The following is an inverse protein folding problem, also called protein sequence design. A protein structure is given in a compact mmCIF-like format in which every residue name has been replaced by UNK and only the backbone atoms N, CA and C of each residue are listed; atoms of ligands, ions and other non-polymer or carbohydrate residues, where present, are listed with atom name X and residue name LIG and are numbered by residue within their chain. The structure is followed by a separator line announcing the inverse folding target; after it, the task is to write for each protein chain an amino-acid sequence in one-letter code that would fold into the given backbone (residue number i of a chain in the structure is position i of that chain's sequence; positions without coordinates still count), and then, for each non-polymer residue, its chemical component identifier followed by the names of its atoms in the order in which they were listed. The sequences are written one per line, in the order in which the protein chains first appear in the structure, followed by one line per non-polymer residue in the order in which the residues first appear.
data_IF_796579094668
#
_entry.id   IF_796579094668
#
_cell.length_a   1.000
_cell.length_b   1.000
_cell.length_c   1.000
_cell.angle_alpha   90.00
_cell.angle_beta   90.00
_cell.angle_gamma   90.00
#
_symmetry.space_group_name_H-M   'P 1'
#
loop_
_entity.id
_entity.type
_entity.pdbx_description
1 polymer ?
#
# COMPACT_ATOMS: atom_id res chain seq x y z
N UNK A 1 -17.77 -11.18 4.71
CA UNK A 1 -17.54 -11.10 3.19
C UNK A 1 -16.06 -10.22 2.49
N UNK A 2 -15.48 -10.06 2.18
CA UNK A 2 -14.19 -9.93 1.95
C UNK A 2 -13.70 -8.72 1.17
N UNK A 3 -14.23 -7.65 1.34
CA UNK A 3 -14.14 -6.40 0.48
C UNK A 3 -13.86 -5.05 1.37
N UNK A 4 -13.28 -3.85 0.55
CA UNK A 4 -12.72 -2.93 1.14
C UNK A 4 -13.66 -1.98 2.33
N UNK A 5 -15.06 -1.85 1.16
CA UNK A 5 -16.09 -1.55 2.72
C UNK A 5 -16.17 -2.25 3.99
N UNK A 6 -16.09 -3.48 3.55
CA UNK A 6 -16.33 -4.17 5.00
C UNK A 6 -14.72 -4.49 5.84
N UNK A 7 -13.84 -4.59 4.98
CA UNK A 7 -12.28 -4.57 5.94
C UNK A 7 -12.65 -2.63 6.80
N UNK A 8 -12.62 -1.85 6.29
CA UNK A 8 -12.89 -0.76 7.09
C UNK A 8 -13.85 -0.27 7.66
N UNK A 9 -14.91 -1.48 7.92
CA UNK A 9 -15.83 -1.19 8.97
C UNK A 9 -15.17 -2.03 9.91
N UNK A 10 -14.70 -2.89 9.69
CA UNK A 10 -13.42 -3.88 10.88
C UNK A 10 -12.80 -3.02 11.27
N UNK A 11 -12.11 -2.27 10.83
CA UNK A 11 -11.38 -1.14 12.11
C UNK A 11 -11.91 -0.44 12.67
N UNK A 12 -13.47 -0.15 12.52
CA UNK A 12 -14.03 0.83 13.33
C UNK A 12 -14.81 0.23 14.27
N UNK A 13 -14.85 -1.22 14.20
CA UNK A 13 -16.20 -2.18 15.04
C UNK A 13 -14.59 -2.44 16.05
N UNK A 14 -13.49 -3.09 15.46
CA UNK A 14 -12.45 -3.27 16.40
C UNK A 14 -12.09 -2.41 17.34
N UNK A 15 -12.57 -0.69 17.40
CA UNK A 15 -12.11 0.32 17.67
C UNK A 15 -12.84 0.47 19.13
N UNK A 16 -14.13 0.72 18.45
CA UNK A 16 -15.55 0.65 19.41
C UNK A 16 -15.44 -0.41 20.35
N UNK A 17 -14.92 -1.88 20.26
CA UNK A 17 -14.75 -3.02 21.13
C UNK A 17 -14.07 -2.63 22.18
N UNK A 18 -13.18 -2.65 21.83
CA UNK A 18 -11.74 -2.00 22.67
C UNK A 18 -11.97 -0.71 23.21
N UNK A 19 -12.92 0.30 23.44
CA UNK A 19 -13.12 1.71 23.61
C UNK A 19 -12.19 2.63 23.51
N UNK A 20 -11.39 2.15 21.86
CA UNK A 20 -10.17 3.16 21.37
C UNK A 20 -11.16 4.74 20.15
N UNK A 21 -10.81 5.73 21.34
CA UNK A 21 -11.10 6.74 20.55
C UNK A 21 -10.29 7.37 19.96
N UNK A 22 -10.17 7.93 18.75
CA UNK A 22 -9.21 8.77 17.84
C UNK A 22 -7.89 7.94 17.61
N UNK A 23 -8.03 6.52 17.26
CA UNK A 23 -6.98 5.77 17.00
C UNK A 23 -5.83 6.92 15.98
N UNK A 24 -5.00 6.57 16.24
CA UNK A 24 -3.55 6.84 14.85
C UNK A 24 -3.39 5.53 14.49
N UNK A 25 -3.78 5.53 13.13
CA UNK A 25 -3.83 4.43 11.76
C UNK A 25 -3.13 4.26 11.06
N UNK A 26 -2.02 3.09 11.52
CA UNK A 26 -0.28 3.32 10.27
C UNK A 26 -1.02 2.11 9.27
N UNK A 27 -1.26 2.58 7.75
CA UNK A 27 -1.48 1.69 6.78
C UNK A 27 -0.30 1.42 5.73
N UNK A 28 0.40 0.20 5.85
CA UNK A 28 1.52 0.40 4.95
C UNK A 28 0.48 -0.63 3.49
N UNK A 29 1.03 -0.60 2.24
CA UNK A 29 0.42 -0.95 1.25
C UNK A 29 -0.89 -1.56 0.73
N UNK A 30 -1.15 -2.93 0.98
CA UNK A 30 -2.68 -2.83 1.09
C UNK A 30 -3.57 -2.70 2.49
N UNK A 31 -2.82 -2.71 3.40
CA UNK A 31 -3.05 -2.27 4.78
C UNK A 31 -3.29 -0.27 5.19
N UNK A 32 -2.36 0.29 4.20
CA UNK A 32 -2.86 1.71 3.22
C UNK A 32 -4.29 1.96 2.45
N UNK A 33 -4.38 0.70 1.61
CA UNK A 33 -6.08 0.72 0.90
C UNK A 33 -7.13 0.37 1.99
N UNK A 34 -7.00 -0.06 2.77
CA UNK A 34 -7.91 -0.88 3.97
C UNK A 34 -8.15 0.52 4.81
N UNK A 35 -7.11 1.01 5.41
CA UNK A 35 -6.82 2.12 6.75
C UNK A 35 -7.62 3.81 5.40
N UNK A 36 -7.76 3.52 4.51
CA UNK A 36 -8.31 5.03 3.99
C UNK A 36 -9.40 4.37 3.56
N UNK A 37 -10.17 3.32 3.00
CA UNK A 37 -11.88 2.86 3.54
C UNK A 37 -12.10 3.00 4.62
N UNK A 38 -11.41 3.02 5.23
CA UNK A 38 -12.09 3.26 7.41
C UNK A 38 -12.15 4.61 6.95
N UNK A 39 -10.92 5.30 6.64
CA UNK A 39 -11.25 6.98 6.96
C UNK A 39 -12.05 7.90 6.22
N UNK A 40 -12.34 7.16 4.92
CA UNK A 40 -13.27 7.66 4.25
C UNK A 40 -14.84 7.15 4.38
N UNK A 41 -14.90 6.39 5.40
CA UNK A 41 -16.27 5.77 5.46
C UNK A 41 -16.84 6.09 6.93
N UNK A 42 -15.55 6.21 7.87
CA UNK A 42 -15.61 7.15 9.49
C UNK A 42 -15.02 8.29 9.44
N UNK A 43 -15.16 8.87 8.47
CA UNK A 43 -14.13 10.49 8.59
C UNK A 43 -13.96 11.14 9.99
N UNK A 44 -14.82 10.90 11.21
CA UNK A 44 -14.95 11.40 12.05
C UNK A 44 -14.02 10.92 13.16
N UNK A 45 -13.72 9.81 12.79
CA UNK A 45 -13.17 8.65 13.81
C UNK A 45 -11.58 8.02 13.84
N UNK A 46 -11.04 8.33 12.78
CA UNK A 46 -9.93 8.43 13.40
C UNK A 46 -9.12 10.08 13.68
N UNK A 47 -7.75 9.76 14.42
CA UNK A 47 -7.50 10.89 15.36
C UNK A 47 -5.91 11.60 14.24
N UNK A 48 -5.65 10.31 13.84
CA UNK A 48 -4.58 10.56 12.59
C UNK A 48 -4.21 9.38 11.64
N UNK A 49 -3.85 9.52 10.41
CA UNK A 49 -3.84 8.55 9.96
C UNK A 49 -1.88 8.50 8.80
N UNK A 50 -1.61 7.60 9.15
CA UNK A 50 -0.19 7.30 8.20
C UNK A 50 -0.35 6.06 6.97
N UNK A 51 -0.09 6.98 5.63
CA UNK A 51 -0.16 5.79 4.67
C UNK A 51 1.29 5.67 4.61
N UNK A 52 1.52 4.56 3.94
CA UNK A 52 2.96 3.94 3.69
C UNK A 52 3.02 3.07 2.70
N UNK A 53 3.52 3.41 1.92
CA UNK A 53 4.00 2.65 0.29
C UNK A 53 2.58 1.93 -0.25
N UNK A 54 1.55 2.63 -0.73
CA UNK A 54 0.57 2.51 -0.62
C UNK A 54 0.03 3.29 -1.98
N UNK A 55 -1.19 2.67 -2.77
CA UNK A 55 -2.27 3.47 -3.41
C UNK A 55 -3.80 3.51 -3.38
N UNK A 56 -4.16 4.80 -3.70
CA UNK A 56 -6.06 4.64 -3.79
C UNK A 56 -6.60 3.97 -5.03
N UNK A 57 -5.30 3.40 -6.14
CA UNK A 57 -6.03 3.33 -7.09
C UNK A 57 -5.40 2.39 -7.90
N UNK A 58 -5.66 0.79 -8.21
CA UNK A 58 -4.21 0.15 -8.56
C UNK A 58 -4.11 0.51 -10.50
N UNK A 59 -2.80 0.89 -10.08
CA UNK A 59 -2.20 1.61 -11.67
C UNK A 59 -0.97 0.62 -12.32
N UNK A 60 -1.57 -0.57 -13.08
CA UNK A 60 -0.66 -1.50 -13.62
C UNK A 60 0.50 -0.84 -14.73
N UNK A 61 -0.03 -0.13 -15.71
CA UNK A 61 0.65 0.71 -16.09
C UNK A 61 1.80 1.16 -15.79
N UNK A 62 1.56 1.79 -14.48
CA UNK A 62 2.91 2.54 -13.77
C UNK A 62 3.53 1.51 -13.00
N UNK A 63 2.85 0.43 -12.41
CA UNK A 63 4.03 -0.70 -11.71
C UNK A 63 4.70 -1.84 -13.17
N UNK A 64 4.32 -1.96 -14.78
CA UNK A 64 4.53 -2.65 -15.36
C UNK A 64 5.91 -1.20 -15.69
N UNK A 65 5.80 -0.32 -15.90
CA UNK A 65 6.73 0.61 -16.60
C UNK A 65 8.36 0.89 -14.99
N UNK A 66 7.35 0.85 -13.74
CA UNK A 66 8.57 1.03 -12.61
C UNK A 66 9.41 -0.92 -12.64
N UNK A 67 9.02 -1.52 -12.71
CA UNK A 67 9.54 -3.05 -13.00
C UNK A 67 10.76 -3.17 -14.39
N UNK A 68 10.14 -2.44 -15.20
CA UNK A 68 11.15 -2.23 -16.10
C UNK A 68 12.41 -1.31 -15.62
N UNK A 69 11.93 -0.14 -15.51
CA UNK A 69 12.90 0.68 -14.95
C UNK A 69 14.01 -0.15 -13.90
N UNK A 70 13.35 -0.74 -13.25
CA UNK A 70 14.32 -1.52 -11.98
C UNK A 70 14.75 -2.68 -12.26
N UNK A 71 14.38 -3.13 -13.46
CA UNK A 71 14.89 -4.64 -13.23
C UNK A 71 14.70 -5.31 -14.71
N UNK A 72 14.21 -4.20 -15.86
CA UNK A 72 14.23 -4.74 -16.60
C UNK A 72 13.41 -4.85 -17.37
N UNK A 73 12.96 -5.55 -18.67
CA UNK A 73 11.91 -6.15 -19.23
C UNK A 73 11.78 -7.58 -18.53
N UNK A 74 12.42 -8.73 -18.59
CA UNK A 74 12.41 -9.55 -17.99
C UNK A 74 11.35 -9.36 -16.54
N UNK A 75 12.04 -8.77 -15.59
CA UNK A 75 10.93 -8.32 -14.62
C UNK A 75 9.78 -7.32 -14.73
N UNK A 76 9.48 -6.61 -15.99
CA UNK A 76 7.86 -5.89 -16.52
C UNK A 76 7.13 -7.13 -16.92
N UNK A 77 7.75 -8.21 -17.24
CA UNK A 77 7.39 -9.60 -18.38
C UNK A 77 6.40 -10.16 -17.12
N UNK A 78 7.44 -10.76 -16.25
CA UNK A 78 7.21 -11.02 -15.07
C UNK A 78 6.10 -10.88 -13.96
N UNK A 79 5.95 -9.20 -14.24
CA UNK A 79 5.36 -8.56 -13.11
C UNK A 79 3.10 -8.84 -14.08
N UNK A 80 3.73 -8.24 -15.17
CA UNK A 80 2.32 -8.48 -16.11
C UNK A 80 1.85 -9.80 -16.05
N UNK A 81 2.63 -10.43 -16.07
CA UNK A 81 1.92 -11.92 -16.10
C UNK A 81 1.18 -12.27 -14.83
N UNK A 82 2.03 -12.22 -13.73
CA UNK A 82 1.32 -12.83 -12.50
C UNK A 82 -0.03 -11.50 -12.26
N UNK A 83 0.22 -9.71 -12.79
CA UNK A 83 -0.95 -9.24 -12.49
C UNK A 83 -2.18 -9.65 -12.94
N UNK A 84 -2.13 -10.07 -14.15
CA UNK A 84 -3.03 -10.63 -14.86
C UNK A 84 -3.38 -11.62 -14.98
N UNK A 85 -2.41 -12.41 -13.97
CA UNK A 85 -3.13 -14.27 -14.30
C UNK A 85 -2.62 -14.30 -12.30
N UNK A 86 -2.84 -14.30 -11.73
CA UNK A 86 -2.39 -14.62 -10.47
C UNK A 86 -2.35 -15.82 -10.01
N UNK A 87 -1.94 -16.43 -9.77
CA UNK A 87 -1.50 -18.16 -9.29
C UNK A 87 -0.02 -18.61 -9.07
N UNK A 88 -0.12 -20.25 -8.87
CA UNK A 88 1.11 -20.67 -8.81
C UNK A 88 1.84 -20.67 -9.59
N UNK A 89 1.59 -20.50 -10.94
CA UNK A 89 2.14 -20.97 -12.29
C UNK A 89 2.80 -19.27 -12.30
N UNK A 90 2.45 -18.87 -11.85
CA UNK A 90 3.23 -17.14 -12.33
C UNK A 90 3.89 -16.67 -11.34
N UNK A 91 3.34 -17.17 -9.86
CA UNK A 91 4.18 -16.43 -9.11
C UNK A 91 5.69 -16.70 -8.70
N UNK A 92 6.21 -18.20 -9.02
CA UNK A 92 7.32 -18.51 -9.01
C UNK A 92 8.76 -17.27 -9.67
N UNK A 93 8.28 -17.30 -11.25
CA UNK A 93 9.00 -16.04 -11.83
C UNK A 93 8.75 -14.86 -11.13
N UNK A 94 7.94 -14.50 -10.53
CA UNK A 94 7.34 -13.30 -9.86
C UNK A 94 8.44 -12.73 -9.01
N UNK A 95 8.37 -13.71 -8.22
CA UNK A 95 9.10 -14.16 -6.66
C UNK A 95 10.70 -14.03 -6.83
N UNK A 96 11.01 -14.25 -8.35
CA UNK A 96 12.42 -14.27 -8.06
C UNK A 96 13.19 -13.10 -9.14
N UNK A 97 11.99 -12.39 -9.62
CA UNK A 97 12.55 -11.47 -10.58
C UNK A 97 11.73 -9.97 -9.64
N UNK A 98 10.87 -10.01 -9.58
CA UNK A 98 10.04 -9.23 -8.63
C UNK A 98 10.38 -8.63 -7.35
N UNK A 99 10.28 -9.71 -6.77
CA UNK A 99 10.26 -9.33 -5.05
C UNK A 99 11.92 -8.40 -4.68
N UNK A 100 12.68 -8.91 -5.05
CA UNK A 100 13.95 -8.09 -5.24
C UNK A 100 14.29 -7.01 -5.05
N UNK A 101 12.94 -6.45 -5.92
CA UNK A 101 12.78 -4.82 -6.45
C UNK A 101 12.23 -4.03 -5.36
N UNK A 102 11.65 -5.13 -4.31
CA UNK A 102 10.83 -4.08 -3.66
C UNK A 102 11.30 -3.07 -2.64
N UNK A 103 12.75 -3.78 -2.13
CA UNK A 103 13.49 -3.18 -1.29
C UNK A 103 14.54 -3.32 -1.66
N UNK A 104 15.07 -1.66 -0.88
CA UNK A 104 16.70 -1.33 -1.27
C UNK A 104 17.57 -1.91 0.05
N UNK A 105 16.95 -2.25 1.51
CA UNK A 105 17.98 -2.41 2.31
C UNK A 105 18.14 -4.21 2.46
N UNK A 106 18.79 -4.57 2.83
CA UNK A 106 18.83 -6.28 2.60
C UNK A 106 17.84 -6.59 3.23
N UNK A 107 17.92 -8.10 2.80
CA UNK A 107 16.71 -8.78 3.67
C UNK A 107 16.69 -9.54 4.64
N UNK A 108 16.15 -9.33 5.59
CA UNK A 108 16.31 -10.53 6.67
C UNK A 108 15.77 -11.54 6.26
N UNK A 109 16.92 -12.75 6.15
CA UNK A 109 16.64 -14.26 6.50
C UNK A 109 15.40 -14.88 6.41
N UNK A 110 15.19 -14.50 7.93
CA UNK A 110 14.16 -14.90 8.68
C UNK A 110 12.86 -14.37 8.48
N UNK A 111 12.95 -13.43 7.65
CA UNK A 111 11.37 -12.79 8.05
C UNK A 111 10.24 -14.04 7.30
N UNK A 112 10.34 -14.50 6.06
CA UNK A 112 9.57 -15.49 5.68
C UNK A 112 9.38 -16.66 6.70
N UNK A 113 9.94 -17.08 7.51
CA UNK A 113 9.81 -17.79 8.29
C UNK A 113 8.88 -17.24 9.88
N UNK A 114 8.84 -16.27 9.76
CA UNK A 114 7.92 -15.57 10.74
C UNK A 114 6.70 -14.82 10.59
N UNK A 115 6.25 -14.65 8.85
CA UNK A 115 5.35 -14.97 8.20
C UNK A 115 4.06 -16.03 8.35
N UNK A 116 2.79 -15.49 8.94
CA UNK A 116 1.61 -16.24 8.64
C UNK A 116 1.22 -15.74 6.91
N UNK A 117 0.91 -16.46 6.36
CA UNK A 117 0.30 -15.91 4.68
C UNK A 117 -1.26 -16.66 4.71
N UNK A 118 -1.85 -16.00 4.39
CA UNK A 118 -3.21 -15.78 4.11
C UNK A 118 -3.76 -15.31 2.51
N UNK A 119 -3.14 -16.71 1.73
CA UNK A 119 -3.29 -16.75 0.24
C UNK A 119 -4.59 -16.25 -0.42
N UNK A 120 -5.37 -16.98 0.37
CA UNK A 120 -7.04 -16.96 0.21
C UNK A 120 -7.50 -15.47 -0.05
N UNK A 121 -7.12 -14.47 1.37
CA UNK A 121 -7.35 -13.01 1.04
C UNK A 121 -6.87 -12.42 0.02
N UNK A 122 -5.68 -12.78 -0.19
CA UNK A 122 -4.65 -12.32 -1.24
C UNK A 122 -5.62 -12.57 -2.90
N UNK A 123 -5.13 -13.87 -2.67
CA UNK A 123 -6.06 -14.60 -4.56
C UNK A 123 -7.72 -13.56 -4.34
N UNK A 124 -8.34 -13.59 -3.30
CA UNK A 124 -9.81 -12.90 -3.45
C UNK A 124 -9.73 -11.44 -3.68
N UNK A 125 -8.84 -10.56 -3.30
CA UNK A 125 -8.62 -9.70 -3.06
C UNK A 125 -7.74 -9.16 -4.94
N UNK A 126 -6.64 -9.49 -5.09
CA UNK A 126 -5.77 -9.44 -6.41
C UNK A 126 -6.67 -9.76 -7.73
N UNK A 127 -7.92 -10.78 -7.59
CA UNK A 127 -8.42 -11.60 -8.91
C UNK A 127 -10.04 -10.60 -8.60
N UNK A 128 -9.88 -9.37 -8.28
CA UNK A 128 -11.57 -9.13 -7.91
C UNK A 128 -11.46 -7.83 -7.87
N UNK A 129 -11.17 -7.09 -6.50
CA UNK A 129 -11.60 -5.74 -5.98
C UNK A 129 -10.63 -5.15 -6.74
N UNK A 130 -8.84 -5.62 -6.72
CA UNK A 130 -8.14 -4.81 -7.10
C UNK A 130 -7.48 -4.27 -8.18
N UNK A 131 -8.65 -4.87 -9.19
CA UNK A 131 -8.72 -4.54 -10.80
C UNK A 131 -9.77 -3.08 -10.52
N UNK A 132 -10.06 -2.67 -10.23
CA UNK A 132 -11.64 -1.84 -9.64
C UNK A 132 -11.55 -1.17 -8.92
N UNK A 133 -11.12 -0.99 -7.73
CA UNK A 133 -11.30 0.09 -6.22
C UNK A 133 -10.56 1.49 -7.24
N UNK A 134 -11.25 2.62 -6.50
CA UNK A 134 -10.57 3.70 -7.22
C UNK A 134 -11.35 4.76 -5.68
N UNK A 135 -10.41 4.75 -4.63
CA UNK A 135 -10.35 5.69 -3.20
C UNK A 135 -10.31 7.20 -3.55
N UNK A 136 -9.48 7.59 -4.80
CA UNK A 136 -9.17 8.84 -4.88
C UNK A 136 -9.93 10.29 -4.69
N UNK A 137 -11.45 9.66 -5.72
CA UNK A 137 -12.52 10.51 -5.58
C UNK A 137 -12.95 11.07 -3.83
N UNK A 138 -12.92 9.68 -2.93
CA UNK A 138 -13.43 9.89 -1.52
C UNK A 138 -12.39 10.29 -0.43
N UNK A 139 -11.19 10.27 -0.94
CA UNK A 139 -9.89 10.84 0.07
C UNK A 139 -10.13 12.44 0.22
N UNK A 140 -10.93 13.20 -0.69
CA UNK A 140 -11.77 14.30 -0.25
C UNK A 140 -12.77 14.22 1.20
N UNK A 141 -12.81 13.49 1.84
CA UNK A 141 -13.66 13.69 3.15
C UNK A 141 -13.01 13.25 4.03
N UNK A 142 -11.73 13.12 3.97
CA UNK A 142 -10.77 12.91 4.94
C UNK A 142 -11.07 14.33 5.78
N UNK A 143 -11.17 13.88 7.19
CA UNK A 143 -11.07 15.03 8.29
C UNK A 143 -9.87 15.11 9.31
N UNK A 144 -9.09 14.19 9.52
CA UNK A 144 -7.90 14.12 10.10
C UNK A 144 -6.19 14.28 9.94
N UNK A 145 -5.55 14.88 10.38
CA UNK A 145 -4.39 14.85 9.82
C UNK A 145 -3.34 13.67 9.45
N UNK A 146 -2.80 13.86 8.07
CA UNK A 146 -2.70 12.69 7.66
C UNK A 146 -0.82 12.49 6.42
N UNK A 147 -0.40 11.82 7.36
CA UNK A 147 0.91 12.02 6.60
C UNK A 147 1.11 10.69 5.38
N UNK A 148 1.14 10.75 4.51
CA UNK A 148 2.23 10.19 3.31
C UNK A 148 3.23 9.76 2.59
N UNK A 149 4.14 8.67 3.16
CA UNK A 149 5.35 8.26 3.18
C UNK A 149 5.33 7.75 2.03
N UNK A 150 6.07 7.75 0.75
CA UNK A 150 6.51 6.96 -0.66
C UNK A 150 8.41 7.15 -0.70
N UNK A 151 8.43 5.62 -1.02
CA UNK A 151 9.56 5.22 -2.14
C UNK A 151 9.48 5.76 -3.29
N UNK A 152 10.58 6.29 -3.89
CA UNK A 152 11.04 6.64 -5.20
C UNK A 152 11.28 5.48 -6.14
N UNK A 153 11.94 4.65 -5.57
CA UNK A 153 11.69 3.20 -5.97
C UNK A 153 10.84 2.16 -5.70
N UNK A 154 9.88 2.75 -5.52
CA UNK A 154 9.11 2.11 -4.75
C UNK A 154 8.02 1.12 -6.56
N UNK A 155 8.00 0.13 -6.81
CA UNK A 155 7.87 -0.70 -8.21
C UNK A 155 5.95 -1.10 -7.96
N UNK A 156 5.40 -1.12 -6.78
CA UNK A 156 4.11 -1.63 -6.68
C UNK A 156 3.42 -0.13 -6.38
N UNK A 157 3.68 0.52 -5.29
CA UNK A 157 2.66 1.72 -5.28
C UNK A 157 4.03 2.73 -5.24
N UNK A 158 4.15 2.92 -6.58
CA UNK A 158 4.77 4.22 -7.52
C UNK A 158 4.79 5.57 -6.76
N UNK A 159 5.58 6.11 -6.89
CA UNK A 159 5.74 7.35 -5.92
C UNK A 159 4.56 8.41 -6.57
N UNK A 160 4.04 8.18 -7.63
CA UNK A 160 2.96 9.05 -8.60
C UNK A 160 1.94 8.52 -7.94
N UNK A 161 1.56 7.41 -7.17
CA UNK A 161 0.29 6.83 -6.85
C UNK A 161 0.28 7.60 -5.57
N UNK A 162 1.16 7.53 -4.70
CA UNK A 162 1.10 8.62 -3.48
C UNK A 162 1.10 10.09 -3.77
N UNK A 163 1.73 10.77 -4.85
CA UNK A 163 1.54 11.99 -5.37
C UNK A 163 -0.20 11.64 -5.66
N UNK A 164 -0.77 10.81 -5.69
CA UNK A 164 -1.88 10.79 -6.53
C UNK A 164 -3.06 11.46 -4.70
N UNK A 165 -2.58 10.41 -4.30
CA UNK A 165 -3.24 10.08 -2.36
C UNK A 165 -3.21 11.75 -2.55
N UNK A 166 -1.95 12.21 -2.47
CA UNK A 166 -1.23 13.25 -0.90
C UNK A 166 -2.56 14.68 -2.07
N UNK A 167 -2.47 14.54 -3.47
CA UNK A 167 -3.25 15.87 -4.66
C UNK A 167 -4.42 15.92 -3.87
N UNK A 168 -5.42 14.57 -3.88
CA UNK A 168 -6.47 14.29 -3.27
C UNK A 168 -7.14 14.70 -2.32
N UNK A 169 -5.89 14.72 -0.73
CA UNK A 169 -6.25 14.80 0.17
C UNK A 169 -6.70 16.49 0.92
N UNK A 170 -7.35 17.07 1.43
CA UNK A 170 -7.57 18.35 1.90
C UNK A 170 -6.04 18.81 2.55
N UNK A 171 -5.64 19.83 1.54
CA UNK A 171 -4.20 20.54 2.10
C UNK A 171 -3.88 20.82 3.18
N UNK A 172 -4.82 21.60 3.89
CA UNK A 172 -4.01 22.13 5.30
C UNK A 172 -3.99 20.38 6.47
N UNK A 173 -4.30 19.30 5.79
CA UNK A 173 -4.67 17.82 6.39
C UNK A 173 -3.45 16.91 6.35
N UNK A 174 -2.68 17.08 4.99
CA UNK A 174 -2.08 16.45 4.15
C UNK A 174 -0.18 16.67 4.10
N UNK A 175 0.84 15.72 4.73
CA UNK A 175 2.03 16.20 4.48
C UNK A 175 2.72 14.30 3.87
N UNK A 176 3.47 15.18 2.57
CA UNK A 176 3.90 14.04 1.74
C UNK A 176 5.57 14.09 2.00
N UNK A 177 6.13 13.25 1.88
CA UNK A 177 7.11 12.82 2.41
C UNK A 177 7.67 11.53 1.17
N UNK A 178 8.86 12.34 0.84
CA UNK A 178 9.10 11.45 -0.38
C UNK A 178 10.86 11.10 0.05
N UNK A 179 10.60 9.67 -0.13
CA UNK A 179 12.48 8.84 0.26
C UNK A 179 13.09 8.48 -0.80
N UNK A 180 14.12 9.16 -1.19
CA UNK A 180 15.21 8.68 -2.09
C UNK A 180 15.48 7.36 -2.06
N UNK A 181 15.69 7.04 -3.15
CA UNK A 181 16.54 5.43 -3.28
C UNK A 181 15.39 4.00 -2.11
N UNK A 182 14.47 4.22 -1.46
CA UNK A 182 13.74 4.04 -0.49
C UNK A 182 12.43 2.55 -1.66
N UNK A 183 12.52 1.80 -1.61
CA UNK A 183 11.02 1.25 -2.11
C UNK A 183 9.87 0.83 -1.49
N UNK A 184 9.46 -0.17 -1.40
CA UNK A 184 7.71 -0.81 -1.31
C UNK A 184 8.08 -1.01 0.39
N UNK A 185 8.46 0.11 1.22
CA UNK A 185 8.67 -0.59 2.79
C UNK A 185 10.07 1.10 3.04
N UNK A 186 9.29 1.98 3.06
CA UNK A 186 10.74 3.05 3.61
C UNK A 186 10.65 3.25 5.02
N UNK A 187 10.09 2.81 6.14
CA UNK A 187 10.59 2.31 7.19
C UNK A 187 11.44 1.57 7.37
N UNK A 188 11.61 0.25 6.55
CA UNK A 188 12.51 -0.62 6.43
C UNK A 188 13.53 -0.47 5.35
N UNK A 189 13.93 0.48 4.16
CA UNK A 189 14.83 1.22 3.79
C UNK A 189 15.71 2.42 4.37
N UNK A 190 14.78 3.21 4.90
CA UNK A 190 15.07 4.24 6.03
C UNK A 190 14.68 4.48 7.17
N UNK A 191 14.44 3.44 8.17
CA UNK A 191 14.35 3.67 9.40
C UNK A 191 14.78 4.81 9.95
N UNK A 192 15.72 5.51 9.90
CA UNK A 192 15.79 6.49 10.78
C UNK A 192 15.07 7.71 10.24
N UNK A 193 14.71 8.27 9.37
CA UNK A 193 14.21 9.14 8.32
C UNK A 193 12.95 9.10 8.51
N UNK A 194 12.28 7.96 8.50
CA UNK A 194 10.83 7.29 8.37
C UNK A 194 10.43 7.18 9.79
N UNK A 195 11.27 6.99 10.63
CA UNK A 195 10.42 7.64 12.41
C UNK A 195 10.76 8.78 12.37
N UNK A 196 11.26 9.73 12.26
CA UNK A 196 11.42 11.27 12.69
C UNK A 196 10.84 12.52 12.18
N UNK A 197 10.01 11.42 11.16
CA UNK A 197 9.08 12.79 10.22
C UNK A 197 7.62 13.07 10.69
#
# INVERSE_FOLDING_TARGET
QWNLAQWGDDIRTFCDTLGIEKPVVFGNSFGGIVAMAYATRHPDHPGKLVLSSTTAKSRFDRIFAAFERLGGTEASDAARRYWETPGPDTLPDYARLCFPLYSRAPRDPDANARTLWNFDVMHHFGGGEDHRFDLLPDLAKLRCPTLVLGGEDDPICTIDDQADIAAAIPQPLVRFERFPRCGHGVYHDDPQRAFAV
#
